data_IF_260320350670
#
_entry.id   IF_260320350670
#
_cell.length_a   1.000
_cell.length_b   1.000
_cell.length_c   1.000
_cell.angle_alpha   90.00
_cell.angle_beta   90.00
_cell.angle_gamma   90.00
#
_symmetry.space_group_name_H-M   'P 1'
#
loop_
_entity.id
_entity.type
_entity.pdbx_description
1 polymer ?
#
# COMPACT_ATOMS: atom_id res chain seq x y z
N UNK A 1 13.52 4.00 -2.60
CA UNK A 1 14.13 2.25 -2.68
C UNK A 1 13.72 2.18 -1.51
N UNK A 2 14.71 0.99 -1.20
CA UNK A 2 14.13 0.39 0.40
C UNK A 2 15.52 0.76 1.45
N UNK A 3 16.64 1.33 0.05
CA UNK A 3 17.57 2.03 0.99
C UNK A 3 17.58 3.47 1.45
N UNK A 4 16.20 4.14 1.43
CA UNK A 4 16.27 4.93 1.88
C UNK A 4 15.88 4.89 3.27
N UNK A 5 16.62 6.11 4.15
CA UNK A 5 16.33 5.87 5.60
C UNK A 5 14.76 6.09 6.06
N UNK A 6 14.13 6.61 5.43
CA UNK A 6 12.05 6.18 5.59
C UNK A 6 11.98 4.58 5.55
N UNK A 7 12.29 4.17 4.41
CA UNK A 7 12.15 2.83 4.25
C UNK A 7 12.93 1.62 4.53
N UNK A 8 14.18 1.63 5.08
CA UNK A 8 15.39 0.39 5.35
C UNK A 8 14.57 -0.55 6.33
N UNK A 9 13.77 0.28 7.45
CA UNK A 9 13.26 0.23 8.78
C UNK A 9 11.92 -0.60 8.68
N UNK A 10 11.16 -0.28 7.26
CA UNK A 10 9.74 0.02 7.01
C UNK A 10 9.42 -1.75 7.22
N UNK A 11 8.36 -1.53 6.17
CA UNK A 11 8.16 -2.15 5.70
C UNK A 11 7.00 -2.21 4.10
N UNK A 12 6.19 -3.22 3.77
CA UNK A 12 4.82 -3.15 3.00
C UNK A 12 3.60 -3.80 2.93
N UNK A 13 1.99 -3.67 2.86
CA UNK A 13 0.75 -4.12 2.54
C UNK A 13 1.06 -4.35 0.94
N UNK A 14 1.11 -5.73 0.82
CA UNK A 14 1.03 -6.18 -0.46
C UNK A 14 -0.05 -6.95 -0.56
N UNK A 15 -0.85 -6.57 -2.27
CA UNK A 15 -1.62 -6.95 -2.87
C UNK A 15 -1.38 -7.56 -4.33
N UNK A 16 -1.38 -8.88 -4.29
CA UNK A 16 -0.72 -9.05 -5.59
C UNK A 16 -2.38 -9.85 -6.23
N UNK A 17 -2.57 -9.44 -7.34
CA UNK A 17 -3.50 -9.25 -8.50
C UNK A 17 -3.35 -10.45 -9.27
N UNK A 18 -3.87 -11.82 -9.69
CA UNK A 18 -3.67 -12.28 -10.60
C UNK A 18 -4.20 -11.86 -12.03
N UNK A 19 -4.12 -12.40 -13.67
CA UNK A 19 -3.71 -11.98 -15.06
C UNK A 19 -5.11 -10.94 -15.29
N UNK A 20 -6.32 -12.11 -14.40
CA UNK A 20 -7.77 -11.90 -14.93
C UNK A 20 -8.12 -10.46 -14.02
N UNK A 21 -7.55 -9.86 -12.74
CA UNK A 21 -7.72 -8.57 -12.16
C UNK A 21 -7.42 -7.54 -12.92
N UNK A 22 -6.46 -7.74 -13.53
CA UNK A 22 -5.98 -6.43 -14.00
C UNK A 22 -6.36 -5.94 -15.19
N UNK A 23 -7.80 -6.28 -15.70
CA UNK A 23 -8.47 -5.27 -16.81
C UNK A 23 -9.78 -4.79 -15.92
N UNK A 24 -10.00 -5.41 -14.67
CA UNK A 24 -11.32 -5.19 -13.90
C UNK A 24 -10.77 -4.59 -12.87
N UNK A 25 -9.63 -4.26 -11.70
CA UNK A 25 -9.51 -4.37 -10.66
C UNK A 25 -7.98 -3.62 -10.55
N UNK A 26 -7.06 -3.58 -11.22
CA UNK A 26 -5.90 -3.07 -11.11
C UNK A 26 -5.77 -1.20 -11.74
N UNK A 27 -6.23 -0.63 -11.91
CA UNK A 27 -6.58 0.92 -12.31
C UNK A 27 -7.67 1.20 -11.30
N UNK A 28 -8.62 0.83 -10.69
CA UNK A 28 -9.11 0.90 -9.60
C UNK A 28 -8.65 0.75 -7.95
N UNK A 29 -7.95 -0.21 -7.96
CA UNK A 29 -7.32 -0.61 -6.81
C UNK A 29 -6.45 0.53 -6.97
N UNK A 30 -5.23 0.98 -7.70
CA UNK A 30 -4.29 1.52 -8.10
C UNK A 30 -5.02 3.02 -8.04
N UNK A 31 -6.01 3.76 -8.15
CA UNK A 31 -6.61 4.78 -7.93
C UNK A 31 -6.94 5.41 -6.72
N UNK A 32 -7.70 4.09 -6.02
CA UNK A 32 -8.29 4.27 -4.65
C UNK A 32 -6.69 3.87 -3.71
N UNK A 33 -5.49 3.54 -3.95
CA UNK A 33 -4.41 3.34 -3.44
C UNK A 33 -3.71 5.44 -3.45
N UNK A 34 -4.05 5.56 -4.51
CA UNK A 34 -3.58 6.91 -4.85
C UNK A 34 -4.44 7.95 -3.42
N UNK A 35 -5.59 7.84 -3.57
CA UNK A 35 -6.58 9.04 -3.41
C UNK A 35 -6.41 8.63 -1.31
N UNK A 36 -6.08 7.56 -1.04
CA UNK A 36 -5.78 7.02 0.33
C UNK A 36 -4.70 7.88 0.84
N UNK A 37 -3.44 7.71 0.17
CA UNK A 37 -2.05 8.92 -0.08
C UNK A 37 -2.53 9.73 -0.05
N UNK A 38 -3.12 10.53 -0.83
CA UNK A 38 -3.34 11.90 -1.26
C UNK A 38 -4.27 12.57 0.48
N UNK A 39 -5.23 11.87 0.44
CA UNK A 39 -6.16 12.03 1.57
C UNK A 39 -5.76 12.06 2.76
N UNK A 40 -4.64 11.79 3.22
CA UNK A 40 -4.70 11.16 4.70
C UNK A 40 -5.35 10.24 5.43
N UNK A 41 -5.83 8.50 4.20
CA UNK A 41 -6.99 8.48 4.92
C UNK A 41 -6.44 7.37 6.23
N UNK A 42 -5.14 7.19 6.78
CA UNK A 42 -4.86 6.37 7.77
C UNK A 42 -5.03 7.21 9.13
N UNK A 43 -5.81 8.31 9.47
CA UNK A 43 -5.94 9.22 10.23
C UNK A 43 -4.36 9.91 11.05
N UNK A 44 -3.87 9.49 11.86
CA UNK A 44 -3.22 9.57 12.62
C UNK A 44 -1.45 8.96 12.25
N UNK A 45 -1.92 7.66 11.94
CA UNK A 45 -0.75 7.02 11.10
C UNK A 45 -0.55 7.30 10.13
N UNK A 46 -0.95 8.06 9.20
CA UNK A 46 -0.60 8.68 7.85
C UNK A 46 0.47 9.18 7.58
N UNK A 47 1.23 9.87 8.87
CA UNK A 47 2.62 10.33 8.56
C UNK A 47 3.88 8.62 8.66
N UNK A 48 2.99 7.42 8.91
CA UNK A 48 3.93 6.42 9.04
C UNK A 48 3.71 5.68 7.31
N UNK A 49 3.26 6.16 6.82
CA UNK A 49 3.07 5.89 5.50
C UNK A 49 4.06 6.51 4.54
N UNK A 50 4.85 5.93 3.67
CA UNK A 50 6.58 6.73 2.74
C UNK A 50 5.79 6.56 1.47
N UNK A 51 4.54 5.62 0.80
CA UNK A 51 4.38 5.74 -0.40
C UNK A 51 3.91 4.47 -1.23
N UNK A 52 3.53 4.61 -2.06
CA UNK A 52 2.94 3.26 -2.84
C UNK A 52 3.66 2.97 -3.71
N UNK A 53 3.35 1.89 -4.57
CA UNK A 53 3.90 1.23 -6.21
C UNK A 53 3.00 0.39 -6.16
N UNK A 54 2.88 0.65 -7.67
CA UNK A 54 2.77 -0.75 -8.78
C UNK A 54 3.15 -1.41 -9.44
N UNK A 55 3.24 -2.41 -9.56
CA UNK A 55 4.32 -3.20 -10.19
C UNK A 55 3.35 -3.85 -11.65
N UNK A 56 3.77 -3.59 -12.84
CA UNK A 56 2.69 -4.40 -13.65
C UNK A 56 3.47 -5.51 -14.33
N UNK A 57 3.25 -7.15 -14.13
CA UNK A 57 4.16 -8.20 -14.45
C UNK A 57 3.15 -9.19 -15.10
N UNK A 58 4.10 -9.82 -16.07
CA UNK A 58 3.36 -10.65 -16.71
C UNK A 58 2.65 -12.03 -16.07
N UNK A 59 3.03 -12.16 -14.51
CA UNK A 59 3.06 -13.42 -13.39
C UNK A 59 1.60 -12.52 -12.82
N UNK A 60 1.07 -11.68 -12.71
CA UNK A 60 0.54 -11.11 -11.87
C UNK A 60 0.78 -9.67 -11.42
N UNK A 61 0.32 -8.15 -11.49
CA UNK A 61 0.39 -7.15 -10.86
C UNK A 61 0.39 -7.23 -9.29
N UNK A 62 1.21 -6.17 -8.72
CA UNK A 62 1.27 -5.84 -7.32
C UNK A 62 0.87 -4.50 -6.84
N UNK A 63 0.09 -4.27 -5.95
CA UNK A 63 0.20 -2.75 -5.43
C UNK A 63 0.23 -3.14 -4.17
N UNK A 64 1.82 -2.33 -3.62
CA UNK A 64 1.74 -1.95 -2.47
C UNK A 64 1.73 -0.68 -1.62
N UNK A 65 1.55 -0.52 -0.20
CA UNK A 65 2.01 0.91 0.88
C UNK A 65 2.90 0.49 1.33
N UNK A 66 3.92 1.11 1.33
CA UNK A 66 4.80 1.28 2.08
C UNK A 66 4.81 1.96 3.69
N UNK A 67 5.25 1.61 4.35
CA UNK A 67 5.33 1.84 5.79
C UNK A 67 6.60 2.26 6.33
N UNK A 68 7.17 2.98 7.17
CA UNK A 68 8.47 3.44 7.74
C UNK A 68 9.01 2.62 9.07
N UNK A 69 7.93 1.93 9.72
CA UNK A 69 8.28 1.51 11.01
C UNK A 69 7.88 0.14 11.02
N UNK A 70 8.90 -1.28 10.71
CA UNK A 70 7.81 -1.86 11.05
C UNK A 70 7.75 -2.77 12.66
N UNK A 71 7.79 -1.95 13.77
CA UNK A 71 7.98 -1.88 14.87
C UNK A 71 7.06 -1.59 15.56
N UNK A 72 6.63 -0.59 14.91
CA UNK A 72 4.90 -0.01 15.36
C UNK A 72 3.85 -0.65 14.87
N UNK A 73 4.07 -1.50 15.63
CA UNK A 73 2.69 -2.59 15.23
C UNK A 73 1.29 -2.24 14.94
N UNK A 74 1.11 -1.03 15.99
CA UNK A 74 -0.64 -0.40 16.09
C UNK A 74 -0.85 -0.21 14.44
N UNK A 75 0.57 1.10 14.76
CA UNK A 75 0.57 2.01 12.68
C UNK A 75 -0.21 1.02 11.58
N UNK A 76 1.25 0.29 11.53
CA UNK A 76 1.25 -1.00 10.54
C UNK A 76 -0.32 -1.70 10.42
N UNK A 77 -0.82 -2.56 11.32
CA UNK A 77 -1.86 -2.93 11.98
C UNK A 77 -3.24 -2.10 11.07
N UNK A 78 -3.18 -0.60 11.65
CA UNK A 78 -4.33 -0.37 11.35
C UNK A 78 -4.15 0.28 9.68
N UNK A 79 -3.05 0.82 9.25
CA UNK A 79 -3.17 0.95 8.05
C UNK A 79 -3.44 -0.05 7.04
N UNK A 80 -3.26 -1.02 7.76
CA UNK A 80 -3.72 -2.72 6.94
C UNK A 80 -4.97 -3.06 6.91
N UNK A 81 -5.95 -2.37 8.08
CA UNK A 81 -7.38 -2.58 8.24
C UNK A 81 -7.72 -1.72 7.28
N UNK A 82 -7.72 -0.12 7.44
CA UNK A 82 -8.40 0.64 6.99
C UNK A 82 -8.02 -0.02 4.95
N UNK A 83 -6.46 -0.04 5.09
CA UNK A 83 -6.52 -0.07 3.15
C UNK A 83 -6.89 -1.45 2.62
N UNK A 84 -7.48 -1.94 3.16
CA UNK A 84 -8.05 -3.58 2.77
C UNK A 84 -9.61 -3.09 2.81
N UNK A 85 -10.02 -2.38 3.60
CA UNK A 85 -11.64 -2.21 3.49
C UNK A 85 -11.97 -1.01 2.33
N UNK A 86 -10.85 -0.02 2.27
CA UNK A 86 -10.81 0.99 1.39
C UNK A 86 -11.05 0.61 -0.26
N UNK A 87 -10.57 -1.11 -0.38
CA UNK A 87 -10.36 -1.89 -1.89
C UNK A 87 -11.93 -2.51 -1.48
N UNK A 88 -12.44 -2.58 -0.87
CA UNK A 88 -13.52 -3.88 -0.94
C UNK A 88 -12.80 -4.89 -0.64
#
# INVERSE_FOLDING_TARGET
MWEDERNKKGGRWLITLNKQQRKYDLDRFWLETLLCLIGEAFDDYSDDVCGAVVNVRTKGDKIAVWTRDYENREAVTHIGRVYKERLG
#
